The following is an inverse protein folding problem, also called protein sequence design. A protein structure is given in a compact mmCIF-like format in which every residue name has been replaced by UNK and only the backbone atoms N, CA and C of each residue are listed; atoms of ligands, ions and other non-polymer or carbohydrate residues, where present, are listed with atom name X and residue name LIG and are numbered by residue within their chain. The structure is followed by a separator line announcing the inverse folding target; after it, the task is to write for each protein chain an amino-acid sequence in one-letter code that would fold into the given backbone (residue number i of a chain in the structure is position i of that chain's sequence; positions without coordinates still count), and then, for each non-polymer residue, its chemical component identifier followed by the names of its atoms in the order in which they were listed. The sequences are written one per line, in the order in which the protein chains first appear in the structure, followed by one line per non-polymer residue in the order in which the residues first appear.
data_IF_861825830471
#
_entry.id   IF_861825830471
#
_cell.length_a   1.000
_cell.length_b   1.000
_cell.length_c   1.000
_cell.angle_alpha   90.00
_cell.angle_beta   90.00
_cell.angle_gamma   90.00
#
_symmetry.space_group_name_H-M   'P 1'
#
loop_
_entity.id
_entity.type
_entity.pdbx_description
1 polymer ?
#
# COMPACT_ATOMS: atom_id res chain seq x y z
N UNK A 1 43.18 41.13 34.77
CA UNK A 1 41.75 40.67 34.92
C UNK A 1 40.95 40.27 33.53
N UNK A 2 41.10 39.10 32.97
CA UNK A 2 41.19 38.51 31.66
C UNK A 2 39.42 38.01 31.17
N UNK A 3 38.68 38.59 30.65
CA UNK A 3 37.61 38.60 30.17
C UNK A 3 37.09 36.91 29.32
N UNK A 4 37.07 35.53 30.19
CA UNK A 4 37.33 34.41 29.46
C UNK A 4 35.49 34.16 28.18
N UNK A 5 35.76 33.78 26.92
CA UNK A 5 35.27 33.64 25.99
C UNK A 5 33.88 32.94 26.43
N UNK A 6 32.85 33.38 26.87
CA UNK A 6 32.05 32.76 27.24
C UNK A 6 30.77 32.71 26.16
N UNK A 7 31.42 34.11 25.14
CA UNK A 7 30.45 33.74 24.19
C UNK A 7 30.72 32.73 22.86
N UNK A 8 31.46 32.08 23.18
CA UNK A 8 31.71 30.93 22.26
C UNK A 8 31.56 29.49 23.05
N UNK A 9 31.05 29.52 23.62
CA UNK A 9 30.49 28.56 24.48
C UNK A 9 29.20 28.40 24.41
N UNK A 10 28.76 29.27 24.57
CA UNK A 10 26.94 29.47 23.92
C UNK A 10 26.58 29.07 22.70
N UNK A 11 26.98 29.87 21.70
CA UNK A 11 26.83 29.65 20.73
C UNK A 11 26.73 28.48 19.55
N UNK A 12 28.10 27.75 20.36
CA UNK A 12 28.10 26.04 20.02
C UNK A 12 26.85 24.98 20.61
N UNK A 13 26.68 25.41 21.54
CA UNK A 13 25.31 24.74 22.37
C UNK A 13 23.86 25.00 21.56
N UNK A 14 24.16 26.44 21.03
CA UNK A 14 22.65 26.41 20.47
C UNK A 14 22.88 25.92 19.00
N UNK A 15 23.91 25.71 18.49
CA UNK A 15 23.97 25.21 16.87
C UNK A 15 23.61 23.45 16.93
N UNK A 16 24.14 22.80 18.11
CA UNK A 16 23.49 21.63 18.73
C UNK A 16 22.18 21.27 18.62
N UNK A 17 21.69 22.01 19.25
CA UNK A 17 20.07 22.18 19.58
C UNK A 17 18.90 21.84 18.30
N UNK A 18 19.88 22.87 17.20
CA UNK A 18 19.05 23.16 15.59
C UNK A 18 19.15 21.66 15.15
N UNK A 19 20.17 21.32 15.39
CA UNK A 19 20.68 19.92 14.30
C UNK A 19 19.82 19.09 14.83
N UNK A 20 19.42 19.02 16.57
CA UNK A 20 18.36 17.77 16.95
C UNK A 20 17.10 17.87 16.47
N UNK A 21 16.45 18.96 15.64
CA UNK A 21 15.06 19.36 15.78
C UNK A 21 14.90 18.89 14.30
N UNK A 22 15.60 17.75 13.04
CA UNK A 22 15.25 17.78 11.52
C UNK A 22 14.30 16.81 11.86
N UNK A 23 13.33 16.72 11.51
CA UNK A 23 12.06 15.65 11.30
C UNK A 23 12.93 14.78 10.70
N UNK A 24 13.04 13.35 10.96
CA UNK A 24 12.60 11.88 10.39
C UNK A 24 12.25 11.74 9.17
N UNK A 25 12.45 12.02 7.87
CA UNK A 25 12.14 12.05 6.44
C UNK A 25 11.43 10.23 6.92
N UNK A 26 10.31 10.36 6.88
CA UNK A 26 9.99 8.65 6.62
C UNK A 26 9.83 8.78 5.18
N UNK A 27 10.37 7.63 4.92
CA UNK A 27 10.91 7.01 3.50
C UNK A 27 9.29 6.12 2.93
N UNK A 28 8.35 6.13 2.12
CA UNK A 28 7.23 5.94 1.91
C UNK A 28 7.86 4.78 0.64
N UNK A 29 7.65 3.83 1.04
CA UNK A 29 8.17 2.15 0.15
C UNK A 29 6.98 1.81 -0.55
N UNK A 30 7.03 1.65 -1.61
CA UNK A 30 5.79 1.31 -3.11
C UNK A 30 5.80 0.12 -3.54
N UNK A 31 5.40 -1.00 -3.27
CA UNK A 31 4.93 -2.41 -3.21
C UNK A 31 4.04 -2.17 -4.48
N UNK A 32 4.55 -3.22 -5.47
CA UNK A 32 3.48 -3.36 -6.23
C UNK A 32 3.22 -5.02 -7.06
N UNK A 33 2.10 -5.34 -6.87
CA UNK A 33 1.48 -6.85 -7.11
C UNK A 33 0.63 -6.97 -8.47
N UNK A 34 1.20 -8.22 -8.87
CA UNK A 34 -0.26 -8.27 -10.06
C UNK A 34 -0.59 -10.04 -9.79
N UNK A 35 -1.79 -10.32 -10.16
CA UNK A 35 -2.42 -11.82 -10.52
C UNK A 35 -1.60 -12.46 -11.22
N UNK A 36 -1.79 -13.94 -11.30
CA UNK A 36 -1.19 -15.15 -12.13
C UNK A 36 -2.27 -15.76 -12.44
N UNK A 37 -2.84 -15.87 -13.36
CA UNK A 37 -2.79 -14.76 -14.85
C UNK A 37 -3.00 -13.78 -14.65
N UNK A 38 -1.86 -12.93 -15.33
CA UNK A 38 -2.03 -11.72 -15.33
C UNK A 38 -3.16 -10.53 -15.30
N UNK A 39 -4.10 -11.21 -16.20
CA UNK A 39 -5.07 -10.62 -16.82
C UNK A 39 -6.89 -10.81 -16.21
N UNK A 40 -6.33 -11.46 -15.24
CA UNK A 40 -7.07 -12.79 -14.71
C UNK A 40 -8.33 -13.63 -16.01
N UNK A 41 -7.50 -13.92 -16.69
CA UNK A 41 -8.41 -14.54 -17.88
C UNK A 41 -9.44 -13.76 -18.76
N UNK A 42 -8.78 -12.52 -18.72
CA UNK A 42 -9.71 -11.92 -19.68
C UNK A 42 -11.35 -11.12 -18.93
N UNK A 43 -11.46 -11.67 -17.32
CA UNK A 43 -12.27 -11.05 -16.92
C UNK A 43 -13.66 -11.03 -17.10
N UNK A 44 -13.67 -12.76 -17.76
CA UNK A 44 -15.21 -13.67 -18.53
C UNK A 44 -16.47 -13.88 -17.59
N UNK A 45 -17.15 -12.77 -18.15
CA UNK A 45 -19.02 -13.14 -17.57
C UNK A 45 -19.71 -14.46 -17.05
N UNK A 46 -19.01 -14.97 -17.28
CA UNK A 46 -19.52 -16.62 -16.58
C UNK A 46 -18.74 -17.08 -15.41
N UNK A 47 -17.79 -16.35 -14.45
CA UNK A 47 -17.01 -16.32 -13.71
C UNK A 47 -17.09 -15.02 -12.99
N UNK A 48 -16.75 -14.94 -11.65
CA UNK A 48 -16.44 -14.30 -10.27
C UNK A 48 -14.80 -14.67 -10.48
N UNK A 49 -14.00 -13.52 -9.69
CA UNK A 49 -12.31 -13.30 -9.63
C UNK A 49 -12.30 -13.44 -8.29
N UNK A 50 -11.71 -13.73 -7.51
CA UNK A 50 -10.97 -13.44 -6.16
C UNK A 50 -9.46 -13.44 -6.10
N UNK A 51 -8.89 -12.48 -5.88
CA UNK A 51 -7.45 -12.79 -5.86
C UNK A 51 -6.61 -11.91 -4.27
N UNK A 52 -5.97 -13.19 -3.73
CA UNK A 52 -5.49 -12.36 -2.36
C UNK A 52 -3.79 -12.13 -2.86
N UNK A 53 -3.47 -10.81 -2.29
CA UNK A 53 -2.02 -10.26 -2.26
C UNK A 53 -1.62 -10.68 -0.57
N UNK A 54 -0.78 -11.77 -0.30
CA UNK A 54 -0.57 -11.86 0.83
C UNK A 54 0.90 -12.07 1.36
N UNK A 55 1.58 -11.72 2.30
CA UNK A 55 2.96 -11.19 2.20
C UNK A 55 3.25 -12.82 2.82
N UNK A 56 2.96 -14.00 2.54
CA UNK A 56 3.57 -15.33 3.15
C UNK A 56 4.21 -16.16 1.15
N UNK A 57 3.23 -15.73 0.44
CA UNK A 57 3.21 -16.18 -0.93
C UNK A 57 4.84 -15.75 -1.73
N UNK A 58 5.43 -16.56 -2.47
CA UNK A 58 6.85 -16.76 -2.73
C UNK A 58 7.08 -15.47 -3.78
N UNK A 59 6.19 -14.77 -4.37
CA UNK A 59 6.55 -13.64 -5.46
C UNK A 59 7.30 -12.47 -4.41
N UNK A 60 7.37 -12.21 -2.93
CA UNK A 60 7.84 -11.69 -1.66
C UNK A 60 9.41 -11.87 -1.09
N UNK A 61 10.06 -12.82 -1.79
CA UNK A 61 11.13 -13.18 -0.97
C UNK A 61 12.41 -12.01 -0.44
N UNK A 62 11.91 -10.55 -1.04
CA UNK A 62 12.98 -9.39 -0.42
C UNK A 62 11.91 -8.46 -0.07
N UNK A 63 10.70 -8.60 0.49
CA UNK A 63 9.50 -7.31 0.94
C UNK A 63 9.73 -7.78 2.46
N UNK A 64 10.50 -6.94 3.16
CA UNK A 64 10.37 -6.68 4.81
C UNK A 64 8.74 -5.83 5.13
N UNK A 65 7.86 -5.44 4.43
CA UNK A 65 6.59 -5.89 5.03
C UNK A 65 6.28 -6.31 5.77
N UNK A 66 6.33 -5.13 6.99
CA UNK A 66 5.96 -6.17 8.25
C UNK A 66 3.95 -4.98 9.29
N UNK A 67 2.72 -6.00 8.56
CA UNK A 67 1.87 -5.37 9.09
C UNK A 67 1.55 -4.37 10.21
N UNK A 68 2.05 -4.99 11.10
CA UNK A 68 2.38 -4.84 12.58
C UNK A 68 3.48 -3.60 12.75
N UNK A 69 3.90 -2.65 11.69
CA UNK A 69 4.89 -1.48 12.21
C UNK A 69 5.09 -0.97 11.17
N UNK A 70 3.70 -1.12 9.82
CA UNK A 70 4.14 -0.33 8.65
C UNK A 70 2.31 0.02 8.24
N UNK A 71 1.78 1.15 8.20
CA UNK A 71 0.60 1.41 6.85
C UNK A 71 0.62 1.73 5.74
N UNK A 72 -0.42 1.13 5.24
CA UNK A 72 -0.66 1.98 4.19
C UNK A 72 -1.31 3.21 3.52
N UNK A 73 -0.37 3.83 3.37
CA UNK A 73 -0.95 5.51 2.98
C UNK A 73 -1.33 5.35 1.74
N UNK A 74 -1.25 5.04 0.95
CA UNK A 74 -1.67 5.13 -0.62
C UNK A 74 -2.15 3.89 -1.28
N UNK A 75 -2.91 3.98 -1.75
CA UNK A 75 -3.23 2.48 -2.81
C UNK A 75 -3.95 2.90 -4.45
N UNK A 76 -3.41 2.37 -5.63
CA UNK A 76 -4.46 2.08 -6.85
C UNK A 76 -4.04 0.85 -7.48
N UNK A 77 -5.47 0.57 -7.84
CA UNK A 77 -5.72 -0.42 -8.91
C UNK A 77 -6.11 -0.48 -10.25
N UNK A 78 -4.54 -0.65 -11.10
CA UNK A 78 -5.08 -0.59 -12.47
C UNK A 78 -5.16 -1.79 -13.43
N UNK A 79 -5.71 -1.41 -13.93
CA UNK A 79 -6.21 -2.24 -15.27
C UNK A 79 -5.56 -1.67 -16.43
N UNK A 80 -4.80 -2.44 -17.02
CA UNK A 80 -3.85 -2.07 -18.33
C UNK A 80 -4.93 -2.47 -20.05
N UNK A 81 -4.70 -1.32 -20.14
CA UNK A 81 -5.49 -1.99 -22.43
C UNK A 81 -6.73 -2.44 -21.66
N UNK A 82 -7.43 -1.97 -20.93
CA UNK A 82 -9.12 -2.46 -20.33
C UNK A 82 -9.89 -2.52 -21.77
N UNK A 83 -10.86 -3.06 -21.53
CA UNK A 83 -11.68 -2.50 -22.81
C UNK A 83 -12.69 -3.73 -23.01
N UNK A 84 -14.29 -3.04 -23.30
CA UNK A 84 -15.54 -4.04 -23.36
C UNK A 84 -15.37 -4.78 -24.28
N UNK A 85 -15.55 -6.41 -24.56
CA UNK A 85 -15.98 -7.48 -24.79
C UNK A 85 -17.11 -6.85 -26.31
N UNK A 86 -18.47 -6.12 -26.38
CA UNK A 86 -19.34 -5.53 -26.68
C UNK A 86 -19.57 -4.28 -26.53
N UNK A 87 -20.78 -3.64 -27.51
CA UNK A 87 -21.56 -2.26 -27.03
C UNK A 87 -22.32 -2.16 -25.72
N UNK A 88 -22.78 -2.96 -25.20
CA UNK A 88 -24.05 -3.02 -24.23
C UNK A 88 -23.15 -2.23 -23.06
N UNK A 89 -23.93 -1.43 -22.18
CA UNK A 89 -23.64 -0.83 -20.75
C UNK A 89 -23.02 -1.90 -19.89
N UNK A 90 -21.97 -1.97 -19.27
CA UNK A 90 -21.33 -3.59 -18.47
C UNK A 90 -20.45 -2.61 -17.35
N UNK A 91 -20.72 -3.89 -16.27
CA UNK A 91 -20.37 -3.16 -14.98
C UNK A 91 -19.62 -4.31 -14.48
N UNK A 92 -18.68 -3.90 -14.10
CA UNK A 92 -17.61 -4.67 -13.29
C UNK A 92 -17.53 -4.14 -11.66
N UNK A 93 -17.83 -5.21 -10.91
CA UNK A 93 -18.17 -4.93 -9.19
C UNK A 93 -16.56 -5.69 -8.85
N UNK A 94 -16.17 -4.10 -8.45
CA UNK A 94 -14.79 -5.02 -7.40
C UNK A 94 -15.11 -4.74 -5.89
N UNK A 95 -14.61 -5.61 -5.19
CA UNK A 95 -14.84 -5.39 -3.73
C UNK A 95 -13.66 -5.82 -2.96
N UNK A 96 -13.43 -5.17 -1.57
CA UNK A 96 -12.61 -5.46 -0.72
C UNK A 96 -12.88 -6.31 -0.16
N UNK A 97 -12.44 -8.14 0.19
CA UNK A 97 -13.10 -9.19 0.71
C UNK A 97 -12.82 -9.24 2.12
N UNK A 98 -13.74 -9.48 3.10
CA UNK A 98 -13.67 -9.81 4.26
C UNK A 98 -12.63 -10.76 4.53
N UNK A 99 -12.58 -12.12 3.87
CA UNK A 99 -11.46 -12.72 4.35
C UNK A 99 -10.26 -13.00 2.46
N UNK A 100 -9.50 -14.05 3.16
CA UNK A 100 -8.30 -14.58 1.44
C UNK A 100 -8.57 -14.93 0.39
N UNK A 101 -9.61 -15.63 0.88
CA UNK A 101 -10.77 -16.27 -0.62
C UNK A 101 -11.80 -16.90 0.23
N UNK A 102 -13.05 -16.47 -0.40
CA UNK A 102 -14.21 -17.23 -0.06
C UNK A 102 -14.36 -18.93 0.02
N UNK A 103 -14.60 -19.67 0.68
CA UNK A 103 -14.89 -20.69 0.25
C UNK A 103 -15.53 -21.71 -1.48
N UNK A 104 -14.70 -22.33 -1.81
CA UNK A 104 -14.96 -23.34 -3.00
C UNK A 104 -13.83 -22.27 -4.08
N UNK A 105 -14.66 -22.08 -5.53
CA UNK A 105 -13.56 -21.20 -6.63
C UNK A 105 -12.64 -22.47 -6.83
N UNK A 106 -12.42 -22.59 -8.28
CA UNK A 106 -11.54 -23.50 -8.83
C UNK A 106 -10.03 -22.37 -8.38
N UNK A 107 -8.44 -23.10 -8.13
CA UNK A 107 -7.58 -22.29 -8.29
C UNK A 107 -6.79 -21.47 -9.77
N UNK A 108 -6.58 -20.35 -10.39
CA UNK A 108 -6.08 -20.45 -11.72
C UNK A 108 -5.09 -19.78 -11.40
N UNK A 109 -4.09 -20.31 -12.03
CA UNK A 109 -2.67 -19.85 -12.20
C UNK A 109 -1.81 -20.00 -10.63
N UNK A 110 -0.91 -18.84 -10.72
CA UNK A 110 0.19 -18.76 -8.85
C UNK A 110 -0.60 -17.59 -8.16
N UNK A 111 -0.39 -17.03 -7.12
CA UNK A 111 -0.68 -15.98 -6.23
C UNK A 111 -1.56 -15.82 -5.91
N UNK A 112 -2.27 -16.52 -5.31
CA UNK A 112 -3.92 -16.60 -4.63
C UNK A 112 -4.86 -15.90 -5.68
N UNK A 113 -5.14 -16.52 -6.63
CA UNK A 113 -5.91 -16.21 -7.75
C UNK A 113 -6.72 -17.38 -7.73
N UNK A 114 -8.46 -17.45 -7.39
CA UNK A 114 -9.43 -18.53 -7.73
C UNK A 114 -10.49 -17.56 -8.89
N UNK A 115 -10.91 -18.60 -9.74
CA UNK A 115 -12.61 -18.33 -10.20
C UNK A 115 -13.55 -18.74 -9.67
N UNK A 116 -14.82 -18.50 -9.53
CA UNK A 116 -15.96 -18.61 -9.16
C UNK A 116 -16.70 -19.05 -10.26
N UNK A 117 -17.31 -19.66 -10.68
CA UNK A 117 -18.62 -20.06 -11.54
C UNK A 117 -19.66 -18.86 -11.52
N UNK A 118 -19.99 -18.21 -11.60
CA UNK A 118 -21.04 -16.62 -11.76
C UNK A 118 -22.14 -17.47 -12.54
N UNK A 119 -23.35 -17.91 -11.64
CA UNK A 119 -24.47 -18.31 -12.81
C UNK A 119 -25.47 -17.27 -13.27
N UNK A 120 -25.27 -16.24 -12.39
CA UNK A 120 -25.58 -14.74 -12.87
C UNK A 120 -25.63 -14.70 -14.36
N UNK A 121 -26.12 -15.25 -15.57
CA UNK A 121 -25.84 -15.43 -16.75
C UNK A 121 -26.03 -13.86 -17.32
N UNK A 122 -25.86 -13.55 -18.57
CA UNK A 122 -25.54 -12.48 -19.72
C UNK A 122 -26.97 -11.19 -19.14
N UNK A 123 -27.76 -10.76 -17.61
CA UNK A 123 -28.48 -10.24 -17.86
C UNK A 123 -29.05 -9.89 -16.25
N UNK A 124 -27.64 -10.24 -15.10
CA UNK A 124 -28.04 -10.29 -13.93
C UNK A 124 -27.23 -9.37 -13.58
N UNK A 125 -27.94 -7.77 -12.71
CA UNK A 125 -27.04 -7.00 -12.13
C UNK A 125 -26.35 -7.45 -10.57
N UNK A 126 -25.60 -8.32 -10.70
CA UNK A 126 -25.65 -9.20 -9.14
C UNK A 126 -24.06 -9.12 -8.77
N UNK A 127 -23.91 -8.96 -8.15
CA UNK A 127 -22.43 -8.35 -7.64
C UNK A 127 -22.43 -10.06 -6.40
N UNK A 128 -21.53 -10.90 -7.29
CA UNK A 128 -21.26 -12.20 -6.86
C UNK A 128 -20.30 -12.15 -5.07
N UNK A 129 -19.31 -11.00 -5.36
CA UNK A 129 -19.22 -10.85 -3.83
C UNK A 129 -20.19 -9.81 -2.44
N UNK A 130 -21.44 -9.58 -3.07
CA UNK A 130 -22.34 -8.44 -1.89
C UNK A 130 -21.73 -9.07 -0.65
N UNK A 131 -21.85 -10.43 -0.43
CA UNK A 131 -22.63 -11.00 0.98
C UNK A 131 -20.69 -11.18 1.63
N UNK A 132 -19.43 -10.83 1.18
CA UNK A 132 -18.47 -11.21 1.51
C UNK A 132 -17.31 -10.56 1.66
N UNK A 133 -18.04 -9.03 1.19
CA UNK A 133 -16.72 -8.08 1.27
C UNK A 133 -17.90 -6.50 1.07
N UNK A 134 -16.39 -5.37 0.80
CA UNK A 134 -17.39 -4.47 0.80
C UNK A 134 -17.05 -4.04 -0.47
N UNK A 135 -17.84 -3.79 -1.22
CA UNK A 135 -18.32 -2.97 -2.90
C UNK A 135 -17.16 -2.05 -2.60
N UNK A 136 -16.02 -1.46 -3.80
CA UNK A 136 -15.09 -0.25 -3.78
C UNK A 136 -15.73 0.44 -4.85
N UNK A 137 -16.82 1.46 -4.50
CA UNK A 137 -17.14 2.34 -5.34
C UNK A 137 -16.44 3.49 -6.60
N UNK A 138 -16.42 3.36 -7.15
CA UNK A 138 -15.52 4.35 -8.18
C UNK A 138 -15.87 6.05 -7.28
N UNK A 139 -15.20 7.45 -7.43
CA UNK A 139 -14.84 8.27 -7.24
C UNK A 139 -15.94 8.76 -8.07
N UNK A 140 -16.76 9.69 -7.63
CA UNK A 140 -18.02 10.02 -8.09
C UNK A 140 -17.71 10.91 -9.63
N UNK A 141 -18.25 10.53 -10.84
CA UNK A 141 -17.78 10.44 -11.98
C UNK A 141 -17.95 9.44 -12.99
N UNK A 142 -17.59 8.21 -12.50
CA UNK A 142 -17.52 7.31 -13.39
C UNK A 142 -19.09 6.69 -12.90
N UNK A 143 -19.68 6.97 -14.09
CA UNK A 143 -21.70 6.67 -14.14
C UNK A 143 -21.94 5.95 -15.84
N UNK A 144 -21.75 4.61 -15.82
CA UNK A 144 -22.66 4.15 -17.19
C UNK A 144 -24.57 4.67 -17.54
N UNK A 145 -25.07 4.49 -16.39
CA UNK A 145 -26.37 4.43 -16.75
C UNK A 145 -26.88 5.08 -15.53
N UNK A 146 -28.66 5.77 -15.72
CA UNK A 146 -28.39 6.31 -14.87
C UNK A 146 -29.32 5.93 -13.34
N UNK A 147 -28.75 4.39 -13.01
CA UNK A 147 -29.11 4.35 -11.57
C UNK A 147 -27.58 3.64 -10.81
N UNK A 148 -27.73 4.82 -9.55
CA UNK A 148 -26.92 4.23 -8.53
C UNK A 148 -25.75 4.02 -8.42
N UNK A 149 -24.90 4.45 -7.92
CA UNK A 149 -23.40 4.84 -7.08
C UNK A 149 -22.76 2.75 -6.67
N UNK A 150 -22.93 2.09 -7.24
CA UNK A 150 -22.78 0.90 -6.87
C UNK A 150 -21.60 -0.59 -7.66
N UNK A 151 -21.00 0.68 -8.27
CA UNK A 151 -19.91 0.00 -9.02
C UNK A 151 -19.34 0.52 -9.57
N UNK A 152 -17.50 0.44 -10.39
CA UNK A 152 -17.50 0.38 -11.56
C UNK A 152 -17.95 0.32 -12.69
N UNK A 153 -18.94 1.01 -12.88
CA UNK A 153 -19.54 1.14 -14.28
C UNK A 153 -18.15 2.04 -15.05
N UNK A 154 -18.12 1.21 -16.18
CA UNK A 154 -17.03 1.88 -17.09
C UNK A 154 -18.28 2.79 -17.96
N UNK A 155 -17.79 4.33 -17.50
CA UNK A 155 -18.87 5.38 -18.38
C UNK A 155 -19.50 5.24 -19.70
N UNK A 156 -20.71 5.23 -19.97
CA UNK A 156 -21.44 5.07 -21.02
C UNK A 156 -20.59 6.37 -22.12
N UNK A 157 -19.75 5.29 -22.91
CA UNK A 157 -18.95 5.23 -24.55
C UNK A 157 -17.57 4.71 -24.51
N UNK A 158 -18.04 3.45 -23.79
CA UNK A 158 -16.53 2.64 -23.70
C UNK A 158 -17.87 1.35 -24.79
N UNK A 159 -18.09 1.92 -25.80
CA UNK A 159 -18.36 0.81 -26.71
C UNK A 159 -17.10 0.04 -27.63
N UNK A 160 -17.31 -1.24 -27.72
CA UNK A 160 -16.50 -1.99 -28.14
C UNK A 160 -15.76 -1.40 -29.03
N UNK A 161 -14.53 -1.03 -28.88
CA UNK A 161 -13.25 -0.66 -29.16
C UNK A 161 -12.11 -1.87 -29.48
N UNK A 162 -11.78 -1.51 -30.35
CA UNK A 162 -10.10 -2.57 -30.45
C UNK A 162 -8.86 -1.99 -29.33
N UNK A 163 -9.35 -0.56 -29.22
CA UNK A 163 -8.45 0.41 -28.40
C UNK A 163 -8.55 0.15 -26.92
N UNK A 164 -8.02 -0.33 -26.11
CA UNK A 164 -8.84 -0.28 -24.93
C UNK A 164 -7.80 0.81 -24.17
N UNK A 165 -8.22 1.46 -23.03
CA UNK A 165 -7.32 2.61 -22.01
C UNK A 165 -6.87 1.64 -20.88
N UNK A 166 -6.21 2.48 -20.12
CA UNK A 166 -5.86 1.99 -19.15
C UNK A 166 -6.63 2.75 -17.98
N UNK A 167 -7.23 2.04 -17.13
CA UNK A 167 -8.26 2.59 -16.05
C UNK A 167 -7.46 2.37 -14.75
N UNK A 168 -7.18 3.49 -13.82
CA UNK A 168 -6.57 3.39 -12.29
C UNK A 168 -7.84 3.94 -11.23
N UNK A 169 -7.68 3.07 -10.38
CA UNK A 169 -8.94 3.13 -9.10
C UNK A 169 -8.32 3.84 -8.27
N UNK A 170 -8.51 4.84 -7.60
CA UNK A 170 -7.46 5.42 -6.49
C UNK A 170 -8.41 5.34 -5.45
N UNK A 171 -7.53 4.22 -3.95
CA UNK A 171 -8.27 4.09 -2.76
C UNK A 171 -8.72 5.38 -2.29
N UNK A 172 -9.48 5.52 -1.52
CA UNK A 172 -10.10 6.97 -1.05
C UNK A 172 -9.37 6.61 0.61
N UNK A 173 -9.20 7.94 1.70
CA UNK A 173 -8.91 7.78 2.69
C UNK A 173 -9.87 6.09 3.69
N UNK A 174 -11.32 6.15 3.23
CA UNK A 174 -12.10 4.84 3.77
C UNK A 174 -11.81 3.46 3.27
N UNK A 175 -11.73 3.37 2.84
CA UNK A 175 -10.92 2.27 1.74
C UNK A 175 -9.91 1.90 1.92
N UNK A 176 -8.39 2.76 2.30
CA UNK A 176 -7.20 2.41 2.93
C UNK A 176 -7.26 1.94 4.22
N UNK A 177 -8.00 2.98 4.96
CA UNK A 177 -8.32 2.31 6.26
C UNK A 177 -9.26 0.58 6.56
N UNK A 178 -10.21 0.23 5.70
CA UNK A 178 -10.45 -0.98 5.49
C UNK A 178 -9.41 -1.84 4.62
N UNK A 179 -8.65 -1.10 4.03
CA UNK A 179 -7.26 -2.27 3.40
C UNK A 179 -6.11 -2.36 4.77
N UNK A 180 -5.81 -1.53 5.43
CA UNK A 180 -5.13 -1.27 6.97
C UNK A 180 -5.76 -2.59 7.66
N UNK A 181 -7.39 -2.23 8.09
CA UNK A 181 -7.75 -3.46 8.69
C UNK A 181 -7.79 -5.02 8.09
N UNK A 182 -8.07 -5.37 7.06
CA UNK A 182 -7.79 -6.48 6.26
C UNK A 182 -6.26 -6.72 6.21
N UNK A 183 -5.19 -6.20 6.33
CA UNK A 183 -4.13 -6.10 6.28
C UNK A 183 -3.33 -6.40 7.34
N UNK A 184 -4.03 -5.92 8.50
CA UNK A 184 -3.12 -6.32 10.18
C UNK A 184 -4.05 -7.34 10.39
N UNK A 185 -5.31 -7.65 9.97
CA UNK A 185 -6.02 -8.80 11.06
C UNK A 185 -5.83 -10.24 9.85
N UNK A 186 -5.29 -10.43 9.11
CA UNK A 186 -5.52 -11.54 7.87
C UNK A 186 -3.85 -11.69 7.25
N UNK A 187 -3.14 -10.60 7.84
CA UNK A 187 -1.90 -10.87 6.98
C UNK A 187 -1.96 -10.98 5.18
N UNK A 188 -2.55 -10.46 4.62
CA UNK A 188 -3.54 -10.64 3.09
C UNK A 188 -4.64 -9.47 3.35
N UNK A 189 -4.59 -9.23 1.76
CA UNK A 189 -5.32 -8.02 1.21
C UNK A 189 -6.34 -8.66 -0.26
N UNK A 190 -7.13 -9.02 0.02
CA UNK A 190 -8.33 -9.96 -0.97
C UNK A 190 -8.96 -9.18 -1.59
N UNK A 191 -9.02 -9.04 -3.14
CA UNK A 191 -9.64 -8.54 -3.59
C UNK A 191 -10.83 -9.30 -4.91
N UNK A 192 -12.22 -9.19 -4.76
CA UNK A 192 -12.68 -9.50 -5.70
C UNK A 192 -13.25 -8.61 -6.80
N UNK A 193 -13.51 -9.63 -8.11
CA UNK A 193 -13.89 -8.73 -9.58
C UNK A 193 -14.86 -9.68 -9.98
N UNK A 194 -15.95 -9.04 -10.54
CA UNK A 194 -17.33 -9.69 -10.63
C UNK A 194 -17.78 -8.89 -12.08
N UNK A 195 -17.47 -9.30 -13.01
CA UNK A 195 -17.77 -8.74 -14.37
C UNK A 195 -19.41 -8.92 -14.54
N UNK A 196 -20.17 -8.52 -14.53
CA UNK A 196 -21.53 -8.42 -15.39
C UNK A 196 -21.71 -8.41 -16.89
N UNK A 197 -20.09 -8.48 -17.47
CA UNK A 197 -20.13 -8.75 -19.33
C UNK A 197 -18.24 -8.69 -19.02
N UNK A 198 -18.09 -9.41 -20.08
CA UNK A 198 -16.84 -10.11 -20.47
C UNK A 198 -16.09 -8.52 -20.88
N UNK A 199 -14.87 -8.51 -20.09
CA UNK A 199 -13.63 -7.66 -20.59
C UNK A 199 -12.55 -8.04 -20.93
N UNK A 200 -12.02 -7.61 -21.75
CA UNK A 200 -10.58 -7.58 -22.38
C UNK A 200 -9.42 -6.88 -21.64
N UNK A 201 -8.27 -7.19 -21.01
CA UNK A 201 -7.27 -6.51 -20.39
C UNK A 201 -5.84 -7.26 -20.69
N UNK A 202 -5.12 -6.65 -20.36
CA UNK A 202 -3.76 -6.62 -20.53
C UNK A 202 -3.04 -6.70 -19.21
N UNK A 203 -3.29 -6.52 -18.29
CA UNK A 203 -3.30 -7.00 -16.93
C UNK A 203 -3.32 -5.70 -15.90
N UNK A 204 -3.60 -6.71 -14.36
CA UNK A 204 -4.07 -5.98 -13.85
C UNK A 204 -3.13 -5.88 -12.43
N UNK A 205 -2.88 -4.55 -11.71
CA UNK A 205 -2.06 -4.44 -11.07
C UNK A 205 -2.36 -3.40 -9.77
N UNK A 206 -1.78 -3.80 -8.55
CA UNK A 206 -1.92 -3.50 -7.16
C UNK A 206 -1.11 -2.65 -6.64
N UNK A 207 -0.58 -1.27 -6.79
CA UNK A 207 0.25 -0.53 -6.09
C UNK A 207 -0.20 -0.26 -4.89
N UNK A 208 0.82 -0.11 -3.99
CA UNK A 208 0.62 -0.02 -2.45
C UNK A 208 1.83 0.57 -1.64
N UNK A 209 1.43 2.24 -1.71
CA UNK A 209 2.25 2.80 -0.95
C UNK A 209 2.57 2.56 0.71
N UNK A 210 3.21 2.94 1.60
CA UNK A 210 3.34 2.47 2.79
C UNK A 210 4.35 3.64 3.75
N UNK A 211 4.24 3.75 4.71
CA UNK A 211 5.00 4.21 6.12
C UNK A 211 5.34 3.30 6.96
N UNK A 212 6.54 3.12 7.21
CA UNK A 212 6.99 2.75 8.36
C UNK A 212 6.35 3.53 9.87
N UNK A 213 5.68 3.11 10.41
CA UNK A 213 5.17 3.69 11.38
C UNK A 213 6.20 2.98 13.22
N UNK A 214 7.08 2.74 13.14
CA UNK A 214 7.95 2.27 13.62
C UNK A 214 8.75 3.70 14.37
N UNK A 215 8.54 3.74 15.67
CA UNK A 215 8.97 5.20 16.46
C UNK A 215 10.48 5.70 15.78
N UNK A 216 10.47 6.72 15.46
CA UNK A 216 12.67 7.20 14.90
C UNK A 216 13.27 6.00 15.58
N UNK A 217 13.68 4.90 15.29
CA UNK A 217 14.54 4.45 15.81
C UNK A 217 15.92 5.50 16.38
N UNK A 218 16.09 5.61 17.80
CA UNK A 218 17.21 6.97 18.36
C UNK A 218 18.47 6.43 16.83
N UNK A 219 18.97 7.59 16.22
CA UNK A 219 19.45 6.66 14.69
C UNK A 219 20.79 7.90 14.93
N UNK A 220 22.14 7.28 14.76
CA UNK A 220 23.35 7.85 15.07
C UNK A 220 23.48 9.30 16.09
N UNK A 221 22.98 10.15 16.10
CA UNK A 221 22.65 11.21 17.08
C UNK A 221 23.02 10.49 18.81
N UNK A 222 22.51 9.55 19.07
CA UNK A 222 22.76 8.62 20.28
C UNK A 222 23.81 8.02 20.79
N UNK A 223 24.75 7.71 19.23
CA UNK A 223 25.51 6.62 19.49
C UNK A 223 26.41 7.86 19.31
N UNK A 224 26.48 9.14 18.72
CA UNK A 224 27.01 10.13 18.63
C UNK A 224 27.04 11.07 20.10
N UNK A 225 25.83 11.34 20.79
CA UNK A 225 26.16 11.55 22.02
C UNK A 225 26.52 11.06 23.17
N UNK A 226 26.34 9.96 23.23
CA UNK A 226 27.47 8.37 23.75
C UNK A 226 29.00 8.39 23.42
N UNK A 227 29.06 8.61 22.06
CA UNK A 227 30.81 8.54 21.46
C UNK A 227 31.41 10.24 22.00
N UNK A 228 30.80 11.18 22.29
CA UNK A 228 31.41 12.33 22.64
C UNK A 228 31.38 12.49 23.71
N UNK A 229 30.24 12.09 24.42
CA UNK A 229 30.35 11.82 26.10
C UNK A 229 31.45 10.96 26.45
N UNK A 230 31.29 9.93 25.92
CA UNK A 230 32.63 9.11 26.24
C UNK A 230 34.17 9.91 26.11
N UNK A 231 34.08 10.91 25.35
CA UNK A 231 35.55 11.45 24.65
C UNK A 231 35.81 12.40 25.63
N UNK A 232 34.58 13.35 26.14
CA UNK A 232 34.76 14.02 26.93
C UNK A 232 34.97 13.85 28.44
N UNK A 233 34.06 12.95 29.09
CA UNK A 233 34.66 11.45 30.16
C UNK A 233 36.07 11.63 30.13
N UNK A 234 37.00 10.92 28.85
CA UNK A 234 38.26 10.29 28.62
C UNK A 234 38.99 11.42 29.19
N UNK A 235 39.02 12.99 28.02
CA UNK A 235 39.20 14.23 28.14
C UNK A 235 39.62 14.72 28.99
N UNK A 236 38.38 15.05 30.09
CA UNK A 236 38.70 15.16 31.86
C UNK A 236 39.71 14.40 32.66
N UNK A 237 39.26 12.88 32.18
CA UNK A 237 40.42 11.95 33.06
C UNK A 237 41.82 12.45 33.00
N UNK A 238 42.55 12.61 31.79
CA UNK A 238 43.27 12.80 31.48
C UNK A 238 44.06 14.16 31.65
N UNK A 239 43.71 15.54 31.76
CA UNK A 239 43.77 16.69 32.70
C UNK A 239 44.15 16.78 34.02
N UNK A 240 43.52 15.60 34.48
CA UNK A 240 43.50 15.52 36.45
C UNK A 240 44.95 14.78 36.83
N UNK A 241 45.20 13.74 35.87
CA UNK A 241 46.72 12.79 35.44
C UNK A 241 47.69 13.99 35.88
N UNK A 242 47.56 14.83 35.11
CA UNK A 242 48.82 16.03 34.81
C UNK A 242 49.23 17.08 35.51
N UNK A 243 47.59 17.10 36.17
CA UNK A 243 47.68 17.99 37.81
C UNK A 243 48.68 17.78 38.75
N UNK A 244 48.64 16.82 39.13
CA UNK A 244 49.17 15.62 39.70
C UNK A 244 51.13 15.31 40.13
N UNK A 245 51.43 15.75 38.57
CA UNK A 245 52.85 15.76 38.39
C UNK A 245 53.84 17.22 38.32
N UNK A 246 52.76 18.63 38.24
CA UNK A 246 52.94 19.02 38.34
C UNK A 246 53.04 20.36 40.09
N UNK A 247 52.89 19.07 40.82
CA UNK A 247 53.40 19.62 42.27
C UNK A 247 54.53 19.67 43.20
N UNK A 248 55.45 18.81 42.16
CA UNK A 248 56.91 18.60 43.25
C UNK A 248 57.91 20.00 42.58
#
# INVERSE_FOLDING_TARGET
MESRPMKKIFMSLFSLAILSMMPVLAAADTLTFQPNPTDLNDLDHYRAYAWTVDTNTRDLNNMKFNPQSSSITAATLTFSNFRNWNDNANILYISLLNHPLPAGGQSIGQGGVKEYRDNVGDRGDGNYFASNGTLLTAPSGFKDSANENKSIALASGWTRTTNGKDFTFTFNAQQLQLLNTSFSTNNAIALGFDPDCHYWNDGIKLNIATANNAAPVPEPATMLLLGTGLAGIAAKMRRRSNKSEAKV
#
